data_IF_558703798130
#
_entry.id   IF_558703798130
#
_cell.length_a   1.000
_cell.length_b   1.000
_cell.length_c   1.000
_cell.angle_alpha   90.00
_cell.angle_beta   90.00
_cell.angle_gamma   90.00
#
_symmetry.space_group_name_H-M   'P 1'
#
loop_
_entity.id
_entity.type
_entity.pdbx_description
1 polymer ?
#
# COMPACT_ATOMS: atom_id res chain seq x y z
N UNK A 1 -6.21 1.84 -25.81
CA UNK A 1 -5.94 1.31 -24.01
C UNK A 1 -5.82 -0.05 -23.92
N UNK A 2 -4.52 -0.58 -23.77
CA UNK A 2 -4.61 -1.74 -23.21
C UNK A 2 -5.54 -1.91 -22.27
N UNK A 3 -5.94 -3.26 -22.61
CA UNK A 3 -7.02 -3.92 -21.66
C UNK A 3 -6.47 -4.96 -20.56
N UNK A 4 -6.28 -4.40 -19.45
CA UNK A 4 -5.10 -5.56 -18.43
C UNK A 4 -6.25 -5.72 -17.17
N UNK A 5 -6.10 -6.98 -17.27
CA UNK A 5 -6.83 -7.44 -15.89
C UNK A 5 -5.99 -7.05 -14.70
N UNK A 6 -7.04 -6.86 -13.89
CA UNK A 6 -6.16 -7.18 -11.98
C UNK A 6 -5.18 -8.13 -11.82
N UNK A 7 -5.64 -9.33 -12.59
CA UNK A 7 -4.89 -10.61 -12.18
C UNK A 7 -3.12 -10.15 -12.98
N UNK A 8 -3.12 -9.61 -14.01
CA UNK A 8 -2.30 -8.92 -14.53
C UNK A 8 -1.52 -8.07 -13.80
N UNK A 9 -1.75 -7.24 -13.00
CA UNK A 9 -0.87 -6.83 -12.53
C UNK A 9 -0.45 -6.98 -11.27
N UNK A 10 -0.90 -8.23 -10.08
CA UNK A 10 -0.41 -9.27 -9.52
C UNK A 10 0.68 -9.70 -10.15
N UNK A 11 0.30 -10.23 -11.04
CA UNK A 11 1.27 -11.00 -12.30
C UNK A 11 2.75 -10.29 -12.66
N UNK A 12 2.40 -8.93 -12.55
CA UNK A 12 3.63 -7.97 -12.76
C UNK A 12 4.40 -8.02 -11.74
N UNK A 13 3.40 -7.61 -10.52
CA UNK A 13 4.02 -7.46 -8.99
C UNK A 13 4.78 -8.72 -8.68
N UNK A 14 4.52 -10.08 -8.67
CA UNK A 14 5.34 -10.79 -8.82
C UNK A 14 6.52 -11.24 -9.54
N UNK A 15 6.62 -10.88 -10.32
CA UNK A 15 7.65 -10.79 -11.54
C UNK A 15 8.59 -10.19 -11.00
N UNK A 16 8.60 -8.76 -10.43
CA UNK A 16 9.36 -7.84 -10.28
C UNK A 16 9.74 -7.85 -8.88
N UNK A 17 8.95 -8.69 -8.01
CA UNK A 17 9.45 -9.25 -6.51
C UNK A 17 10.08 -10.42 -6.65
N UNK A 18 10.46 -10.98 -7.48
CA UNK A 18 11.02 -12.58 -7.56
C UNK A 18 12.43 -11.88 -7.98
N UNK A 19 12.41 -10.13 -9.01
CA UNK A 19 13.91 -9.97 -9.21
C UNK A 19 14.13 -9.51 -8.42
N UNK A 20 13.89 -8.35 -7.99
CA UNK A 20 14.58 -7.22 -7.02
C UNK A 20 14.30 -7.20 -6.01
N UNK A 21 13.14 -7.85 -4.96
CA UNK A 21 12.67 -7.70 -3.78
C UNK A 21 14.12 -8.28 -2.88
N UNK A 22 14.69 -9.96 -3.44
CA UNK A 22 15.76 -9.87 -2.46
C UNK A 22 17.34 -9.41 -2.59
N UNK A 23 17.07 -8.18 -3.39
CA UNK A 23 18.50 -7.57 -4.03
C UNK A 23 18.13 -6.44 -2.74
N UNK A 24 17.29 -5.90 -2.66
CA UNK A 24 16.81 -4.73 -1.11
C UNK A 24 15.89 -3.87 -1.84
N UNK A 25 15.22 -4.08 -3.50
CA UNK A 25 14.66 -2.96 -3.55
C UNK A 25 13.13 -2.67 -3.26
N UNK A 26 12.52 -1.80 -2.98
CA UNK A 26 10.83 -1.87 -3.03
C UNK A 26 10.07 -1.51 -3.84
N UNK A 27 9.51 -2.98 -3.89
CA UNK A 27 8.57 -3.50 -4.93
C UNK A 27 7.31 -3.10 -4.52
N UNK A 28 6.74 -1.80 -5.44
CA UNK A 28 4.83 -1.29 -4.37
C UNK A 28 3.99 -2.35 -4.52
N UNK A 29 3.25 -2.54 -3.75
CA UNK A 29 2.37 -3.39 -3.14
C UNK A 29 1.28 -3.00 -4.37
N UNK A 30 0.76 -4.28 -5.35
CA UNK A 30 -0.23 -4.30 -5.55
C UNK A 30 -1.95 -4.20 -5.12
N UNK A 31 -2.68 -3.15 -5.67
CA UNK A 31 -4.11 -3.40 -5.00
C UNK A 31 -4.59 -4.59 -4.74
N UNK A 32 -5.15 -4.91 -3.25
CA UNK A 32 -5.75 -6.13 -2.84
C UNK A 32 -7.25 -6.67 -3.54
N UNK A 33 -7.71 -7.56 -4.17
CA UNK A 33 -9.16 -7.81 -4.43
C UNK A 33 -9.90 -6.89 -3.54
N UNK A 34 -10.88 -6.02 -2.89
CA UNK A 34 -11.37 -5.42 -2.24
C UNK A 34 -12.31 -6.32 -1.98
N UNK A 35 -12.10 -7.18 -0.31
CA UNK A 35 -13.16 -8.31 0.18
C UNK A 35 -14.59 -7.43 0.40
N UNK A 36 -14.47 -6.30 0.76
CA UNK A 36 -15.28 -5.47 1.18
C UNK A 36 -16.92 -5.06 0.37
N UNK A 37 -16.33 -5.46 -1.29
CA UNK A 37 -17.28 -5.74 -1.91
C UNK A 37 -18.38 -6.91 -1.72
N UNK A 38 -17.63 -7.82 -0.76
CA UNK A 38 -18.74 -9.18 -0.19
C UNK A 38 -19.39 -9.33 0.88
N UNK A 39 -19.28 -8.25 1.51
CA UNK A 39 -19.93 -8.54 2.94
C UNK A 39 -20.96 -7.06 3.40
N UNK A 40 -20.89 -6.38 2.48
CA UNK A 40 -22.39 -5.20 2.84
C UNK A 40 -23.22 -5.39 1.05
N UNK A 41 -23.34 -6.37 0.97
CA UNK A 41 -24.92 -6.49 0.33
C UNK A 41 -26.05 -6.95 0.28
N UNK A 42 -26.58 -5.83 1.19
CA UNK A 42 -27.88 -5.86 1.12
C UNK A 42 -28.66 -4.75 2.09
N UNK A 43 -28.93 -3.85 0.51
CA UNK A 43 -30.21 -2.51 0.82
C UNK A 43 -29.82 -1.83 -0.58
N UNK A 44 -30.88 -2.11 -1.04
CA UNK A 44 -31.38 -1.06 -2.28
C UNK A 44 -30.59 -1.43 -3.66
N UNK A 45 -31.37 -1.36 -4.92
CA UNK A 45 -30.89 -1.84 -6.08
C UNK A 45 -30.37 -0.71 -6.76
N UNK A 46 -30.93 0.57 -6.40
CA UNK A 46 -29.95 2.21 -7.13
C UNK A 46 -28.75 2.23 -6.51
N UNK A 47 -28.99 1.95 -5.23
CA UNK A 47 -27.36 2.59 -4.32
C UNK A 47 -26.59 1.08 -4.18
N UNK A 48 -27.01 0.09 -5.33
CA UNK A 48 -25.71 -0.74 -5.53
C UNK A 48 -25.23 -0.45 -6.77
N UNK A 49 -25.66 0.51 -8.01
CA UNK A 49 -24.90 0.60 -9.16
C UNK A 49 -24.12 1.90 -8.78
N UNK A 50 -24.52 2.69 -7.86
CA UNK A 50 -23.88 4.28 -7.77
C UNK A 50 -21.99 3.23 -6.91
N UNK A 51 -22.59 2.32 -5.84
CA UNK A 51 -21.27 1.42 -5.13
C UNK A 51 -20.17 0.63 -5.74
N UNK A 52 -21.12 0.23 -6.83
CA UNK A 52 -20.36 -0.84 -7.74
C UNK A 52 -19.10 0.51 -8.84
N UNK A 53 -19.51 1.71 -8.77
CA UNK A 53 -19.01 2.65 -10.04
C UNK A 53 -17.87 3.09 -8.85
N UNK A 54 -18.17 2.97 -7.62
CA UNK A 54 -17.51 4.28 -6.51
C UNK A 54 -15.62 2.75 -6.45
N UNK A 55 -16.41 1.42 -6.57
CA UNK A 55 -15.60 0.72 -6.20
C UNK A 55 -14.29 0.37 -7.46
N UNK A 56 -14.85 0.62 -8.55
CA UNK A 56 -13.97 0.58 -10.01
C UNK A 56 -13.40 1.61 -9.84
N UNK A 57 -13.67 2.72 -9.68
CA UNK A 57 -13.16 3.71 -9.76
C UNK A 57 -11.80 3.95 -8.59
N UNK A 58 -12.10 3.90 -7.42
CA UNK A 58 -11.33 3.82 -6.51
C UNK A 58 -10.31 2.30 -6.91
N UNK A 59 -10.62 1.38 -7.41
CA UNK A 59 -9.44 0.50 -7.93
C UNK A 59 -9.17 1.13 -9.05
N UNK A 60 -9.42 1.62 -10.25
CA UNK A 60 -8.51 2.13 -11.31
C UNK A 60 -7.23 3.23 -10.72
N UNK A 61 -7.63 3.90 -9.89
CA UNK A 61 -7.07 4.95 -9.29
C UNK A 61 -5.80 4.09 -8.43
N UNK A 62 -6.28 3.36 -7.73
CA UNK A 62 -5.35 2.22 -7.27
C UNK A 62 -3.93 1.88 -8.10
N UNK A 63 -4.46 0.80 -9.15
CA UNK A 63 -3.64 0.66 -10.09
C UNK A 63 -3.20 1.63 -10.95
N UNK A 64 -3.65 2.85 -11.11
CA UNK A 64 -2.64 4.22 -11.46
C UNK A 64 -1.55 4.49 -10.85
N UNK A 65 -1.98 4.67 -9.42
CA UNK A 65 -0.92 4.72 -8.43
C UNK A 65 0.16 3.75 -8.12
N UNK A 66 -0.03 2.25 -8.41
CA UNK A 66 1.08 1.48 -8.35
C UNK A 66 1.73 1.65 -9.46
N UNK A 67 1.02 2.03 -11.06
CA UNK A 67 1.84 1.87 -12.07
C UNK A 67 2.98 3.16 -12.09
N UNK A 68 2.46 4.30 -11.61
CA UNK A 68 3.05 5.72 -11.42
C UNK A 68 4.37 5.36 -10.64
N UNK A 69 3.85 4.34 -9.25
CA UNK A 69 5.08 4.43 -8.32
C UNK A 69 6.25 3.57 -8.93
N UNK A 70 6.00 2.77 -10.02
CA UNK A 70 6.60 1.40 -10.36
C UNK A 70 7.53 2.18 -11.69
N UNK A 71 7.27 3.14 -12.40
CA UNK A 71 7.30 4.31 -13.31
C UNK A 71 8.17 4.93 -13.21
N UNK A 72 7.97 5.75 -11.80
CA UNK A 72 9.06 6.92 -10.69
C UNK A 72 10.63 5.62 -10.38
N UNK A 73 10.35 4.64 -10.47
CA UNK A 73 11.44 3.95 -9.99
C UNK A 73 12.49 3.59 -10.69
N UNK A 74 13.72 4.58 -10.67
CA UNK A 74 14.87 4.25 -11.65
C UNK A 74 15.17 2.54 -12.35
N UNK A 75 15.58 1.97 -11.19
CA UNK A 75 15.15 0.41 -12.02
C UNK A 75 14.00 -0.29 -12.51
N UNK A 76 12.74 -0.31 -11.73
CA UNK A 76 12.09 -0.73 -12.36
C UNK A 76 11.47 -0.26 -13.68
N UNK A 77 11.23 1.30 -13.71
CA UNK A 77 11.25 1.69 -14.84
C UNK A 77 11.29 0.95 -16.30
N UNK A 78 12.86 0.78 -15.93
CA UNK A 78 13.77 -0.16 -16.98
C UNK A 78 13.57 -1.36 -17.48
N UNK A 79 12.49 -1.90 -16.54
CA UNK A 79 12.66 -3.71 -16.67
C UNK A 79 11.78 -4.33 -17.73
N UNK A 80 12.10 -5.41 -18.32
CA UNK A 80 10.88 -5.91 -19.72
C UNK A 80 9.99 -6.13 -19.19
N UNK A 81 9.59 -6.44 -18.20
CA UNK A 81 8.12 -6.89 -17.93
C UNK A 81 7.27 -5.93 -17.75
N UNK A 82 7.96 -4.67 -17.05
CA UNK A 82 7.25 -3.46 -17.22
C UNK A 82 6.97 -2.84 -18.55
N UNK A 83 7.76 -2.77 -19.14
CA UNK A 83 7.99 -2.05 -20.58
C UNK A 83 6.52 -2.77 -21.37
N UNK A 84 6.90 -4.31 -21.11
CA UNK A 84 6.00 -4.84 -22.07
C UNK A 84 4.75 -5.06 -21.04
N UNK A 85 4.57 -5.00 -20.37
CA UNK A 85 3.20 -4.60 -19.46
C UNK A 85 2.61 -3.35 -20.23
N UNK A 86 3.52 -2.43 -20.35
CA UNK A 86 2.80 -1.37 -20.65
C UNK A 86 2.84 -0.87 -22.29
N UNK A 87 3.54 -1.73 -23.44
CA UNK A 87 3.08 -1.45 -24.55
C UNK A 87 2.71 -2.49 -25.30
N UNK A 88 2.78 -3.96 -24.78
CA UNK A 88 1.86 -4.43 -25.40
C UNK A 88 0.51 -4.53 -25.40
N UNK A 89 -0.26 -4.34 -26.61
CA UNK A 89 -1.61 -4.50 -26.99
C UNK A 89 -2.40 -6.08 -27.00
N UNK A 90 -2.65 -6.60 -25.94
CA UNK A 90 -2.87 -7.76 -25.87
C UNK A 90 -3.38 -8.41 -24.12
N UNK A 91 -4.18 -9.27 -24.01
CA UNK A 91 -4.05 -10.12 -22.74
C UNK A 91 -2.95 -10.63 -22.34
N UNK A 92 -1.86 -9.88 -21.75
CA UNK A 92 -0.52 -10.92 -21.22
C UNK A 92 -0.96 -12.02 -21.00
N UNK A 93 -0.33 -13.27 -21.23
CA UNK A 93 -0.25 -14.39 -21.05
C UNK A 93 -0.48 -14.81 -19.60
N UNK A 94 -1.67 -15.26 -19.87
CA UNK A 94 -2.39 -15.96 -18.47
C UNK A 94 -1.16 -16.66 -17.39
N UNK A 95 -0.47 -15.96 -16.55
CA UNK A 95 0.46 -15.98 -15.96
C UNK A 95 -0.16 -17.38 -15.42
N UNK A 96 0.54 -18.78 -15.90
CA UNK A 96 0.20 -20.35 -15.35
C UNK A 96 0.23 -20.75 -14.08
N UNK A 97 0.77 -19.51 -12.78
CA UNK A 97 0.93 -19.75 -12.15
C UNK A 97 0.15 -18.93 -10.49
N UNK A 98 -0.74 -18.42 -11.53
CA UNK A 98 -1.62 -17.22 -10.81
C UNK A 98 -2.69 -18.32 -10.03
N UNK A 99 -3.26 -19.21 -11.26
CA UNK A 99 -4.49 -19.82 -10.71
C UNK A 99 -4.39 -20.80 -9.30
N UNK A 100 -3.63 -20.67 -8.59
CA UNK A 100 -3.25 -21.84 -7.45
C UNK A 100 -3.21 -20.71 -6.10
N UNK A 101 -3.73 -19.39 -6.12
CA UNK A 101 -4.09 -18.38 -5.32
C UNK A 101 -4.44 -17.72 -4.74
N UNK A 102 -5.85 -18.11 -5.17
CA UNK A 102 -7.03 -17.03 -4.33
C UNK A 102 -6.65 -16.76 -3.05
N UNK A 103 -6.30 -15.88 -3.15
CA UNK A 103 -6.52 -14.58 -1.55
C UNK A 103 -5.97 -15.38 0.16
N UNK A 104 -5.68 -16.43 -0.32
CA UNK A 104 -5.15 -17.05 1.45
C UNK A 104 -3.46 -17.11 1.67
N UNK A 105 -3.09 -16.71 0.26
CA UNK A 105 -1.37 -17.08 0.15
C UNK A 105 -0.75 -15.65 0.32
N UNK A 106 -1.14 -14.43 -0.06
CA UNK A 106 -1.08 -13.86 0.33
C UNK A 106 -1.69 -13.03 2.18
N UNK A 107 -2.34 -13.59 2.81
CA UNK A 107 -2.35 -13.17 3.77
C UNK A 107 -1.56 -14.32 4.73
N UNK A 108 -1.16 -15.02 3.85
CA UNK A 108 -0.25 -16.48 4.78
C UNK A 108 1.08 -15.60 4.54
N UNK A 109 1.65 -14.50 3.77
CA UNK A 109 3.20 -14.12 3.94
C UNK A 109 2.63 -12.80 4.58
N UNK A 110 1.55 -11.98 5.54
CA UNK A 110 1.36 -11.52 5.90
C UNK A 110 1.38 -11.78 7.40
N UNK A 111 0.79 -13.18 7.81
CA UNK A 111 0.53 -13.50 9.15
C UNK A 111 1.81 -14.48 9.60
N UNK A 112 2.35 -14.83 8.44
CA UNK A 112 4.04 -15.45 8.83
C UNK A 112 5.04 -15.21 9.46
N UNK A 113 4.74 -13.20 9.47
CA UNK A 113 6.04 -12.24 9.56
C UNK A 113 6.27 -11.90 11.47
N UNK A 114 5.15 -12.42 12.02
CA UNK A 114 5.25 -12.54 13.39
C UNK A 114 5.10 -13.69 13.83
N UNK A 115 5.46 -14.69 13.10
CA UNK A 115 5.02 -16.44 13.22
C UNK A 115 6.73 -16.93 13.25
N UNK A 116 7.46 -16.30 11.99
CA UNK A 116 8.56 -16.45 12.10
C UNK A 116 9.28 -16.11 12.44
N UNK A 117 9.36 -14.77 13.30
CA UNK A 117 9.85 -14.06 13.92
C UNK A 117 10.44 -14.88 15.66
N UNK A 118 9.27 -15.78 16.04
CA UNK A 118 9.51 -16.89 16.95
C UNK A 118 9.93 -18.11 16.35
N UNK A 119 10.42 -18.01 15.38
CA UNK A 119 11.22 -19.38 14.74
C UNK A 119 12.31 -19.44 14.40
N UNK A 120 12.90 -18.18 14.34
CA UNK A 120 14.30 -18.15 14.17
C UNK A 120 15.17 -18.31 15.04
N UNK A 121 16.05 -19.27 14.32
CA UNK A 121 17.25 -20.49 15.27
C UNK A 121 17.90 -19.48 16.38
N UNK A 122 18.56 -18.41 15.55
CA UNK A 122 19.05 -17.47 16.74
C UNK A 122 18.76 -15.85 16.04
N UNK A 123 18.43 -14.87 16.44
CA UNK A 123 18.42 -14.08 16.37
C UNK A 123 19.46 -12.97 15.60
N UNK A 124 19.18 -12.36 14.44
CA UNK A 124 20.24 -11.16 14.15
C UNK A 124 20.72 -10.74 14.98
N UNK A 125 21.99 -10.45 15.50
CA UNK A 125 22.86 -9.09 16.23
C UNK A 125 22.97 -8.46 15.49
N UNK A 126 21.87 -7.30 15.34
CA UNK A 126 22.60 -6.23 14.39
C UNK A 126 23.19 -5.09 15.08
N UNK A 127 24.59 -5.52 14.39
CA UNK A 127 25.50 -4.59 14.87
C UNK A 127 25.52 -3.32 13.69
N UNK A 128 24.65 -3.17 13.17
CA UNK A 128 24.71 -1.87 11.95
C UNK A 128 23.77 -0.94 12.64
N UNK A 129 24.24 -0.33 14.00
CA UNK A 129 23.24 1.23 14.47
C UNK A 129 22.90 1.46 13.54
N UNK A 130 22.79 1.81 12.08
CA UNK A 130 21.87 2.63 11.48
C UNK A 130 20.44 1.77 11.02
N UNK A 131 20.40 0.76 11.01
CA UNK A 131 19.73 -0.46 10.84
C UNK A 131 19.04 -0.34 11.73
N UNK A 132 19.24 -0.77 13.15
CA UNK A 132 18.44 -0.35 14.06
C UNK A 132 17.78 0.40 14.48
N UNK A 133 18.20 1.77 13.87
CA UNK A 133 17.74 2.95 14.01
C UNK A 133 16.34 3.23 13.27
N UNK A 134 16.39 3.07 12.25
CA UNK A 134 15.77 2.99 10.78
C UNK A 134 14.64 2.15 11.36
N UNK A 135 14.81 0.91 11.75
CA UNK A 135 13.98 -0.18 12.08
C UNK A 135 12.74 0.31 13.38
N UNK A 136 13.53 0.82 14.08
CA UNK A 136 12.48 1.68 15.37
C UNK A 136 11.77 2.64 14.31
N UNK A 137 12.44 3.86 13.95
CA UNK A 137 11.60 4.67 13.12
C UNK A 137 10.66 4.71 12.18
N UNK A 138 10.80 3.14 11.71
CA UNK A 138 9.80 2.21 10.72
C UNK A 138 8.47 1.92 11.14
N UNK A 139 8.81 1.30 12.65
CA UNK A 139 8.02 0.84 13.43
C UNK A 139 6.97 1.96 14.06
N UNK A 140 7.68 3.38 14.89
CA UNK A 140 7.33 4.27 14.66
C UNK A 140 6.33 4.70 14.10
N UNK A 141 6.82 4.95 12.52
CA UNK A 141 5.95 5.30 11.77
C UNK A 141 4.97 4.49 11.11
N UNK A 142 4.86 3.16 11.64
CA UNK A 142 3.46 2.06 11.02
C UNK A 142 2.49 2.60 12.01
N UNK A 143 2.60 2.62 12.70
CA UNK A 143 1.83 3.42 14.30
C UNK A 143 1.54 4.13 13.63
N UNK A 144 2.05 5.44 13.83
CA UNK A 144 1.18 6.74 13.82
C UNK A 144 0.54 6.74 12.29
N UNK A 145 1.08 6.15 11.58
CA UNK A 145 0.15 6.12 9.61
C UNK A 145 -0.85 5.51 10.42
N UNK A 146 -0.67 4.10 11.23
CA UNK A 146 -2.04 3.10 11.09
C UNK A 146 -3.22 4.26 12.29
N UNK A 147 -2.63 5.38 13.28
CA UNK A 147 -3.31 6.37 14.20
C UNK A 147 -4.17 7.30 13.20
N UNK A 148 -3.26 7.86 12.18
CA UNK A 148 -3.57 8.43 11.39
C UNK A 148 -4.94 7.66 10.12
N UNK A 149 -4.48 7.00 9.79
CA UNK A 149 -5.29 6.46 8.94
C UNK A 149 -6.81 5.97 9.37
N UNK A 150 -6.49 5.62 10.74
CA UNK A 150 -8.17 5.13 11.64
C UNK A 150 -8.58 6.78 11.56
N UNK A 151 -8.13 7.86 12.10
CA UNK A 151 -8.93 8.86 12.17
C UNK A 151 -9.35 9.61 10.82
N UNK A 152 -8.81 9.53 9.72
CA UNK A 152 -9.00 9.88 8.33
C UNK A 152 -10.50 8.85 8.11
N UNK A 153 -10.22 7.16 8.41
CA UNK A 153 -11.38 6.37 8.17
C UNK A 153 -12.92 6.72 8.99
N UNK A 154 -12.70 7.64 10.17
CA UNK A 154 -13.77 8.04 10.81
C UNK A 154 -14.79 9.41 10.12
N UNK A 155 -13.30 9.95 9.44
CA UNK A 155 -13.67 11.86 9.57
C UNK A 155 -14.80 11.24 8.13
N UNK A 156 -13.64 10.33 7.03
CA UNK A 156 -14.56 10.07 5.99
C UNK A 156 -16.11 9.58 6.09
N UNK A 157 -16.17 8.36 6.91
CA UNK A 157 -17.46 7.77 7.43
C UNK A 157 -18.49 8.76 8.34
N UNK A 158 -17.84 9.56 8.90
CA UNK A 158 -18.99 10.43 9.96
C UNK A 158 -19.27 11.70 9.00
N UNK A 159 -18.09 12.28 7.95
CA UNK A 159 -18.81 12.96 7.26
C UNK A 159 -19.55 12.47 5.79
N UNK A 160 -19.84 11.22 5.61
CA UNK A 160 -20.42 10.54 4.41
C UNK A 160 -21.83 10.25 5.33
N UNK A 161 -21.85 9.60 6.62
CA UNK A 161 -22.82 10.00 7.36
C UNK A 161 -24.03 11.17 7.27
N UNK A 162 -22.96 12.66 7.86
CA UNK A 162 -23.48 13.52 7.80
C UNK A 162 -24.35 14.01 6.41
N UNK A 163 -23.71 14.17 5.26
CA UNK A 163 -24.35 14.10 3.69
C UNK A 163 -25.89 13.39 3.46
N UNK A 164 -25.83 11.90 4.13
CA UNK A 164 -26.35 11.12 3.60
C UNK A 164 -28.22 12.26 4.30
N UNK A 165 -27.55 12.12 5.92
CA UNK A 165 -28.82 12.46 6.77
C UNK A 165 -29.20 14.19 6.27
N UNK A 166 -28.39 14.66 5.36
CA UNK A 166 -28.56 16.42 5.09
C UNK A 166 -29.42 16.04 3.91
N UNK A 167 -29.22 14.80 3.15
CA UNK A 167 -30.49 14.84 1.74
C UNK A 167 -31.55 14.42 1.99
N UNK A 168 -31.40 13.42 3.52
CA UNK A 168 -32.85 13.04 4.06
C UNK A 168 -33.74 14.33 4.37
N UNK A 169 -33.05 15.36 4.99
CA UNK A 169 -33.03 15.93 5.92
C UNK A 169 -34.19 16.84 4.85
N UNK A 170 -33.70 17.32 3.77
CA UNK A 170 -34.19 18.61 2.33
C UNK A 170 -35.27 17.39 2.01
N UNK A 171 -35.25 16.01 1.77
CA UNK A 171 -36.85 15.22 1.54
C UNK A 171 -37.77 15.42 2.26
N UNK A 172 -37.47 15.53 3.62
CA UNK A 172 -38.47 15.70 4.76
C UNK A 172 -39.05 16.94 4.68
N UNK A 173 -37.86 18.18 4.29
CA UNK A 173 -38.59 19.58 4.65
C UNK A 173 -39.63 19.65 3.17
N UNK A 174 -38.99 19.37 1.84
CA UNK A 174 -39.70 19.72 1.03
C UNK A 174 -41.17 18.96 0.95
N UNK A 175 -41.31 17.64 1.82
CA UNK A 175 -43.03 16.82 2.17
C UNK A 175 -43.66 17.82 3.02
N UNK A 176 -42.46 18.48 3.95
CA UNK A 176 -43.53 19.41 5.12
C UNK A 176 -44.19 20.74 4.39
N UNK A 177 -43.32 21.15 3.35
CA UNK A 177 -43.38 22.36 2.48
C UNK A 177 -44.45 22.10 1.80
N UNK A 178 -45.27 20.30 1.21
CA UNK A 178 -46.50 20.50 0.28
C UNK A 178 -47.27 20.67 1.15
N UNK A 179 -47.38 19.70 2.64
CA UNK A 179 -48.40 19.90 3.56
C UNK A 179 -48.50 21.27 4.14
N UNK A 180 -48.05 22.13 3.76
CA UNK A 180 -48.21 23.59 4.26
C UNK A 180 -49.45 24.54 4.06
N UNK A 181 -50.16 24.97 4.76
CA UNK A 181 -51.63 26.09 3.72
C UNK A 181 -50.82 27.47 3.59
N UNK A 182 -50.36 27.81 4.55
CA UNK A 182 -49.87 29.37 4.18
C UNK A 182 -48.20 29.49 3.27
N UNK A 183 -49.00 29.58 1.95
CA UNK A 183 -48.42 29.71 0.92
C UNK A 183 -46.87 30.45 0.46
N UNK A 184 -46.75 31.83 1.60
CA UNK A 184 -45.35 32.41 1.95
C UNK A 184 -44.31 30.90 2.57
N UNK A 185 -45.09 30.57 3.84
CA UNK A 185 -43.84 29.48 4.84
C UNK A 185 -43.84 28.08 3.76
N UNK A 186 -44.49 27.97 2.91
CA UNK A 186 -44.54 26.49 2.38
C UNK A 186 -43.59 27.23 0.77
N UNK A 187 -43.28 28.14 0.83
CA UNK A 187 -42.24 28.53 -0.58
C UNK A 187 -40.83 28.58 0.24
N UNK A 188 -41.10 29.25 1.75
CA UNK A 188 -39.70 29.66 2.56
C UNK A 188 -39.23 28.02 3.03
N UNK A 189 -39.80 26.95 2.94
CA UNK A 189 -39.62 25.62 3.04
C UNK A 189 -38.78 24.94 2.05
N UNK A 190 -39.22 25.03 1.21
CA UNK A 190 -39.44 24.59 -0.42
C UNK A 190 -37.70 24.88 -0.78
N UNK A 191 -37.36 26.82 -0.32
CA UNK A 191 -36.46 26.53 -0.64
C UNK A 191 -35.03 26.56 0.24
N UNK A 192 -35.74 26.13 1.50
CA UNK A 192 -34.32 25.68 2.54
C UNK A 192 -34.57 24.34 1.95
N UNK A 193 -35.27 23.47 1.36
CA UNK A 193 -35.27 22.32 1.12
C UNK A 193 -34.27 21.95 -0.23
N UNK A 194 -34.51 22.65 -1.00
CA UNK A 194 -33.47 22.99 -2.30
C UNK A 194 -31.79 23.02 -1.93
N UNK A 195 -31.80 24.56 -1.06
CA UNK A 195 -30.76 24.57 -0.18
C UNK A 195 -29.97 23.37 0.74
N UNK A 196 -30.81 22.48 0.99
CA UNK A 196 -30.09 21.78 1.96
C UNK A 196 -29.72 20.46 0.97
N UNK A 197 -30.33 20.25 -0.27
CA UNK A 197 -30.35 19.01 -1.25
C UNK A 197 -29.18 19.72 -1.97
N UNK A 198 -28.72 20.94 -2.83
CA UNK A 198 -27.32 21.45 -2.99
C UNK A 198 -26.25 21.38 -2.22
N UNK A 199 -26.21 21.61 -1.04
CA UNK A 199 -25.38 21.29 0.16
C UNK A 199 -25.41 19.86 0.43
N UNK A 200 -25.76 19.04 -0.02
CA UNK A 200 -26.08 17.55 0.27
C UNK A 200 -24.72 17.11 -0.69
N UNK A 201 -25.27 17.87 -1.92
CA UNK A 201 -23.92 17.81 -3.36
C UNK A 201 -22.89 18.01 -2.88
N UNK A 202 -22.62 19.48 -2.54
CA UNK A 202 -21.48 19.88 -2.29
C UNK A 202 -20.46 18.78 -1.08
N UNK A 203 -21.70 18.41 0.05
CA UNK A 203 -21.21 17.21 0.90
C UNK A 203 -20.21 15.99 0.01
N UNK A 204 -21.11 15.47 -0.42
CA UNK A 204 -21.18 14.49 -1.45
C UNK A 204 -19.26 14.51 -2.11
N UNK A 205 -19.44 15.57 -2.32
CA UNK A 205 -17.99 16.18 -3.66
C UNK A 205 -17.05 15.86 -2.39
N UNK A 206 -17.38 16.82 -1.36
CA UNK A 206 -16.35 16.66 -0.35
C UNK A 206 -15.71 15.44 0.12
N UNK A 207 -16.50 14.65 0.62
CA UNK A 207 -16.38 13.09 1.17
C UNK A 207 -15.39 12.46 0.10
N UNK A 208 -16.02 12.64 -1.49
CA UNK A 208 -15.14 11.58 -2.58
C UNK A 208 -13.69 12.47 -2.36
N UNK A 209 -13.74 13.79 -1.89
CA UNK A 209 -12.28 14.16 -2.33
C UNK A 209 -11.22 13.75 -0.50
N UNK A 210 -11.85 13.78 0.28
CA UNK A 210 -11.49 13.28 2.12
C UNK A 210 -11.23 11.57 1.70
N UNK A 211 -11.88 10.90 1.31
CA UNK A 211 -11.74 9.39 0.25
C UNK A 211 -10.16 9.51 -0.35
N UNK A 212 -10.47 10.01 -1.46
CA UNK A 212 -9.69 9.95 -2.92
C UNK A 212 -8.07 10.85 -3.01
N UNK A 213 -8.22 11.68 -2.24
CA UNK A 213 -6.89 12.37 -1.90
C UNK A 213 -6.09 11.85 -0.54
N UNK A 214 -7.01 12.50 0.24
CA UNK A 214 -6.07 12.48 1.52
C UNK A 214 -6.25 10.52 2.23
N UNK A 215 -7.50 9.57 2.42
CA UNK A 215 -7.85 8.56 2.67
C UNK A 215 -6.66 7.24 1.61
N UNK A 216 -6.82 7.58 0.32
CA UNK A 216 -6.62 6.64 -0.80
C UNK A 216 -4.37 6.68 -0.10
N UNK A 217 -3.85 8.06 -0.28
CA UNK A 217 -2.74 8.80 -0.32
C UNK A 217 -2.10 7.95 0.87
N UNK A 218 -3.14 8.15 2.14
CA UNK A 218 -2.26 7.20 3.21
C UNK A 218 -2.41 5.78 3.43
N UNK A 219 -3.02 5.20 2.80
CA UNK A 219 -3.52 4.15 2.42
C UNK A 219 -2.46 3.50 1.78
N UNK A 220 -1.91 3.83 0.82
CA UNK A 220 -0.40 3.61 -0.19
C UNK A 220 0.73 3.67 0.68
N UNK A 221 0.81 4.77 1.46
CA UNK A 221 2.16 5.26 2.19
C UNK A 221 2.28 4.01 3.46
N UNK A 222 0.78 3.45 4.02
CA UNK A 222 0.83 2.22 4.85
C UNK A 222 1.72 0.96 4.10
N UNK A 223 0.86 0.82 2.97
CA UNK A 223 1.38 -0.22 2.55
C UNK A 223 3.16 -0.15 1.88
N UNK A 224 3.26 0.76 1.59
CA UNK A 224 4.82 0.79 1.32
C UNK A 224 5.84 0.70 2.70
N UNK A 225 5.45 0.83 3.60
CA UNK A 225 5.99 0.83 5.13
C UNK A 225 5.78 -1.05 5.14
N UNK A 226 4.55 -1.16 4.99
CA UNK A 226 4.55 -2.82 4.93
C UNK A 226 6.06 -3.46 4.09
N UNK A 227 6.01 -2.68 2.75
CA UNK A 227 6.78 -3.91 1.84
C UNK A 227 8.45 -3.44 2.02
N UNK A 228 8.13 -2.25 3.29
CA UNK A 228 9.54 -1.72 3.60
C UNK A 228 10.26 -3.15 4.44
N UNK A 229 9.13 -2.84 5.54
CA UNK A 229 9.35 -3.89 6.43
C UNK A 229 9.74 -5.74 6.12
N UNK A 230 9.18 -5.94 5.11
CA UNK A 230 9.16 -7.15 4.09
C UNK A 230 10.61 -7.21 3.69
N UNK A 231 11.37 -6.03 2.92
CA UNK A 231 12.27 -5.98 2.19
C UNK A 231 13.50 -5.91 3.56
N UNK A 232 13.29 -5.65 5.10
CA UNK A 232 14.51 -6.04 6.03
C UNK A 232 14.40 -7.07 6.34
N UNK A 233 12.86 -8.05 6.39
CA UNK A 233 13.06 -9.32 6.73
C UNK A 233 14.11 -10.30 5.38
N UNK A 234 13.70 -10.00 4.41
CA UNK A 234 14.66 -10.19 3.10
C UNK A 234 15.83 -10.28 3.38
N UNK A 235 16.45 -8.99 3.92
CA UNK A 235 18.20 -8.59 4.32
C UNK A 235 18.52 -9.42 5.45
N UNK A 236 17.32 -9.70 6.59
CA UNK A 236 17.27 -10.90 7.75
C UNK A 236 17.54 -12.08 7.17
N UNK A 237 16.82 -12.65 6.23
CA UNK A 237 16.71 -13.92 6.02
C UNK A 237 18.54 -14.18 5.07
N UNK A 238 19.08 -13.53 4.26
CA UNK A 238 20.01 -12.98 3.56
C UNK A 238 21.70 -13.04 4.22
N UNK A 239 21.11 -12.55 5.59
CA UNK A 239 22.22 -12.72 6.92
C UNK A 239 22.56 -13.95 7.17
N UNK A 240 21.16 -14.54 7.92
CA UNK A 240 20.84 -15.80 8.83
C UNK A 240 21.73 -16.84 7.66
N UNK A 241 21.26 -16.97 6.17
CA UNK A 241 22.10 -17.53 4.78
C UNK A 241 23.25 -17.83 5.38
N UNK A 242 24.06 -16.53 5.28
CA UNK A 242 25.35 -16.24 5.16
C UNK A 242 25.72 -17.04 6.58
N UNK A 243 25.40 -16.62 7.80
CA UNK A 243 25.51 -16.90 9.05
C UNK A 243 25.75 -19.04 9.25
N UNK A 244 24.83 -19.27 8.57
CA UNK A 244 24.77 -21.08 8.44
C UNK A 244 25.85 -21.90 7.24
N UNK A 245 26.23 -20.85 6.23
CA UNK A 245 27.40 -21.08 5.77
C UNK A 245 28.80 -20.77 6.93
N UNK A 246 29.06 -19.46 7.16
CA UNK A 246 30.03 -19.30 8.31
C UNK A 246 29.99 -20.45 9.07
N UNK A 247 29.27 -21.15 9.80
CA UNK A 247 29.33 -22.16 10.28
C UNK A 247 29.16 -23.66 10.08
N UNK A 248 29.28 -23.82 8.84
CA UNK A 248 29.25 -25.12 7.72
C UNK A 248 30.79 -25.10 7.40
N UNK A 249 31.23 -24.16 7.01
CA UNK A 249 33.16 -23.35 6.88
C UNK A 249 33.80 -23.99 7.72
N UNK A 250 33.40 -23.38 9.37
CA UNK A 250 34.29 -24.06 10.43
C UNK A 250 34.14 -25.03 10.86
N UNK A 251 32.89 -26.02 10.90
CA UNK A 251 32.98 -27.53 11.11
C UNK A 251 32.89 -28.19 10.08
N UNK A 252 33.51 -27.94 8.98
CA UNK A 252 34.28 -28.07 7.78
C UNK A 252 36.23 -28.32 8.09
N UNK A 253 36.53 -26.73 8.62
CA UNK A 253 37.39 -26.91 9.37
C UNK A 253 38.37 -27.68 10.01
N UNK A 254 37.67 -27.73 11.60
CA UNK A 254 37.52 -28.38 12.57
C UNK A 254 37.84 -29.79 12.12
N UNK A 255 36.73 -30.55 10.95
CA UNK A 255 36.55 -31.51 10.37
C UNK A 255 38.64 -32.18 9.88
N UNK A 256 38.92 -30.93 9.18
CA UNK A 256 40.25 -30.87 8.37
C UNK A 256 41.33 -31.45 9.02
N UNK A 257 41.25 -30.25 10.24
CA UNK A 257 42.29 -30.05 11.60
C UNK A 257 42.21 -31.80 12.13
N UNK A 258 41.25 -32.25 12.29
CA UNK A 258 41.09 -33.74 12.72
C UNK A 258 41.73 -34.53 12.01
N UNK A 259 41.23 -34.69 10.79
CA UNK A 259 41.94 -35.66 9.96
C UNK A 259 43.51 -35.49 9.95
N UNK A 260 44.06 -34.24 9.67
CA UNK A 260 45.58 -33.48 10.02
C UNK A 260 46.42 -34.01 11.08
N UNK A 261 45.69 -33.97 12.03
CA UNK A 261 46.22 -34.77 13.37
C UNK A 261 46.15 -36.46 13.63
N UNK A 262 45.10 -36.81 13.10
CA UNK A 262 45.01 -38.15 13.13
C UNK A 262 45.84 -39.04 11.76
N UNK A 263 47.31 -38.16 10.81
CA UNK A 263 48.13 -38.85 10.05
C UNK A 263 47.38 -38.99 8.74
N UNK A 264 46.17 -38.75 8.22
CA UNK A 264 44.95 -39.13 7.52
C UNK A 264 45.58 -37.99 6.40
N UNK A 265 46.68 -38.00 5.72
CA UNK A 265 46.95 -36.54 4.88
C UNK A 265 45.82 -37.17 3.84
N UNK A 266 45.75 -37.92 3.06
CA UNK A 266 44.63 -38.22 1.82
C UNK A 266 43.64 -37.80 2.33
N UNK A 267 43.05 -38.12 2.99
CA UNK A 267 41.08 -37.24 3.92
C UNK A 267 41.27 -35.78 3.87
N UNK A 268 42.93 -35.49 4.39
CA UNK A 268 42.92 -33.89 4.58
C UNK A 268 42.88 -32.94 3.25
N UNK A 269 43.35 -33.76 2.54
CA UNK A 269 43.89 -33.20 0.82
C UNK A 269 42.15 -33.28 0.23
N UNK A 270 41.34 -34.10 0.09
CA UNK A 270 40.35 -33.99 -0.41
C UNK A 270 39.38 -32.81 0.08
N UNK A 271 39.20 -32.56 1.74
CA UNK A 271 38.76 -31.30 2.32
C UNK A 271 38.98 -30.33 2.10
N UNK A 272 40.44 -29.55 1.26
CA UNK A 272 41.13 -28.78 0.54
C UNK A 272 40.12 -28.25 -0.35
N UNK A 273 39.77 -29.31 -1.28
CA UNK A 273 38.71 -28.31 -2.75
C UNK A 273 37.86 -27.84 -2.02
N UNK A 274 36.67 -28.54 -1.37
CA UNK A 274 35.68 -28.97 -0.67
C UNK A 274 35.77 -27.10 -0.01
N UNK A 275 36.83 -26.79 0.83
CA UNK A 275 37.17 -25.87 1.93
C UNK A 275 36.91 -24.42 0.64
N UNK A 276 38.08 -24.56 0.02
CA UNK A 276 37.88 -23.13 -0.77
C UNK A 276 36.48 -23.00 -1.68
N UNK A 277 35.92 -23.64 -2.24
CA UNK A 277 34.62 -23.78 -2.47
C UNK A 277 33.53 -23.72 -1.86
N UNK A 278 33.35 -24.07 -0.37
CA UNK A 278 32.79 -22.80 0.59
C UNK A 278 33.21 -21.77 1.29
N UNK A 279 34.55 -21.55 1.13
CA UNK A 279 35.28 -20.43 1.37
C UNK A 279 34.85 -19.30 0.31
N UNK A 280 35.07 -19.65 -1.03
CA UNK A 280 34.46 -18.53 -1.68
C UNK A 280 33.04 -18.56 -1.83
N UNK A 281 32.29 -19.31 -1.51
CA UNK A 281 30.64 -19.07 -0.92
C UNK A 281 30.23 -17.69 -0.15
N UNK A 282 31.17 -18.45 1.36
CA UNK A 282 31.05 -17.50 2.24
C UNK A 282 31.11 -16.31 2.09
N UNK A 283 32.15 -15.74 1.11
CA UNK A 283 32.81 -14.43 0.28
C UNK A 283 31.68 -13.76 -0.67
N UNK A 284 31.35 -14.48 -1.28
CA UNK A 284 30.12 -14.52 -2.31
C UNK A 284 28.58 -13.86 -1.35
N UNK A 285 28.36 -14.80 -0.36
CA UNK A 285 26.93 -14.31 0.27
C UNK A 285 27.28 -13.36 1.32
N UNK A 286 28.89 -12.73 1.95
CA UNK A 286 28.80 -11.95 2.32
C UNK A 286 28.88 -10.37 1.54
N UNK A 287 29.43 -10.58 0.41
CA UNK A 287 29.19 -10.04 -0.33
C UNK A 287 27.77 -9.35 -1.00
N UNK A 288 27.14 -10.35 -1.05
CA UNK A 288 25.38 -10.12 -1.20
C UNK A 288 24.78 -9.14 -0.56
N UNK A 289 25.19 -9.98 0.81
CA UNK A 289 24.55 -9.40 2.08
C UNK A 289 25.01 -7.57 2.25
N UNK A 290 26.65 -7.42 1.99
CA UNK A 290 26.47 -5.70 2.10
C UNK A 290 26.10 -4.83 0.66
N UNK A 291 25.75 -5.53 -0.02
CA UNK A 291 25.25 -5.05 -1.27
C UNK A 291 23.92 -4.75 -1.40
N UNK A 292 23.22 -5.62 -0.42
CA UNK A 292 21.90 -5.58 -0.03
C UNK A 292 21.72 -4.74 0.74
N UNK A 293 22.29 -4.63 1.96
CA UNK A 293 22.69 -3.44 2.84
C UNK A 293 22.43 -2.22 2.40
N UNK A 294 23.09 -1.43 1.29
CA UNK A 294 23.81 -0.61 0.13
C UNK A 294 22.29 -0.59 -0.45
N UNK A 295 21.98 -1.16 -1.01
CA UNK A 295 20.52 -0.89 -1.59
C UNK A 295 19.23 -0.41 -0.85
N UNK A 296 19.44 -1.12 0.13
CA UNK A 296 18.44 -0.78 1.44
C UNK A 296 18.60 0.81 1.46
N UNK A 297 19.76 1.28 1.61
CA UNK A 297 19.53 2.43 2.55
C UNK A 297 19.59 3.60 1.46
N UNK A 298 20.03 3.37 -0.34
CA UNK A 298 19.55 4.48 -1.01
C UNK A 298 17.79 3.98 -1.38
N UNK A 299 17.45 2.96 -1.38
CA UNK A 299 16.12 2.99 -1.54
C UNK A 299 15.29 3.39 -0.18
N UNK A 300 15.73 3.04 0.99
CA UNK A 300 15.25 4.07 2.13
C UNK A 300 15.03 5.55 1.92
N UNK A 301 16.35 6.08 1.64
CA UNK A 301 16.23 7.41 1.42
C UNK A 301 15.27 7.98 0.46
N UNK A 302 15.21 7.57 -0.20
CA UNK A 302 14.60 7.92 -1.94
C UNK A 302 13.32 7.47 -1.27
N UNK A 303 12.54 6.66 -1.00
CA UNK A 303 11.45 6.28 -0.16
C UNK A 303 10.61 7.14 0.73
N UNK A 304 11.64 7.81 1.95
CA UNK A 304 11.42 8.74 2.75
C UNK A 304 11.28 10.16 1.90
N UNK A 305 12.08 10.60 0.69
CA UNK A 305 12.24 11.83 -0.01
C UNK A 305 10.40 11.52 -0.82
N UNK A 306 9.94 10.49 -1.73
CA UNK A 306 9.19 10.28 -2.13
C UNK A 306 7.87 10.74 -1.29
N UNK A 307 7.74 10.04 -0.17
CA UNK A 307 7.23 10.27 0.80
C UNK A 307 6.24 11.59 1.42
N UNK A 308 7.56 12.49 1.62
CA UNK A 308 7.45 13.73 1.74
C UNK A 308 6.95 14.44 0.68
N UNK A 309 7.32 14.42 -0.51
CA UNK A 309 6.71 14.83 -1.68
C UNK A 309 5.21 14.25 -1.72
N UNK A 310 5.16 13.32 -1.66
CA UNK A 310 3.73 12.74 -2.23
C UNK A 310 2.53 13.74 -1.17
N UNK A 311 2.76 13.25 0.57
CA UNK A 311 1.83 13.74 1.51
C UNK A 311 1.95 15.39 1.32
N UNK A 312 3.03 15.83 1.16
CA UNK A 312 3.00 17.17 1.17
C UNK A 312 1.90 17.55 0.03
N UNK A 313 2.33 17.17 -0.94
CA UNK A 313 1.13 17.39 -2.45
C UNK A 313 -0.18 16.96 -2.44
N UNK A 314 -1.05 15.81 -1.92
CA UNK A 314 -1.97 15.78 -1.50
C UNK A 314 -2.12 16.66 0.19
N UNK A 315 -1.99 17.02 0.79
CA UNK A 315 -2.23 17.68 1.96
C UNK A 315 -2.60 19.01 1.38
N UNK A 316 -2.03 19.42 0.20
CA UNK A 316 -2.31 20.81 -0.73
C UNK A 316 -3.20 20.93 -1.10
N UNK A 317 -3.39 19.82 -2.15
CA UNK A 317 -4.80 19.50 -2.78
C UNK A 317 -6.29 19.48 -2.08
N UNK A 318 -6.12 18.85 -0.88
CA UNK A 318 -6.94 18.57 -0.09
C UNK A 318 -7.44 19.61 0.60
N UNK A 319 -7.08 20.64 1.16
CA UNK A 319 -6.96 21.87 1.88
C UNK A 319 -7.59 22.86 0.84
N UNK A 320 -7.14 22.81 -0.48
CA UNK A 320 -7.57 23.51 -1.93
C UNK A 320 -9.35 23.08 -1.80
N UNK A 321 -9.04 21.73 -1.66
CA UNK A 321 -10.65 21.03 -2.13
C UNK A 321 -11.73 21.37 -1.18
N UNK A 322 -11.08 21.67 0.21
CA UNK A 322 -11.53 21.78 1.42
C UNK A 322 -12.24 23.48 1.40
N UNK A 323 -11.51 24.68 1.13
CA UNK A 323 -11.61 25.62 0.81
C UNK A 323 -12.41 25.61 -0.38
N UNK A 324 -12.99 24.82 -1.25
CA UNK A 324 -13.57 25.23 -2.31
C UNK A 324 -15.24 24.79 -2.08
N UNK A 325 -15.18 23.84 -1.08
CA UNK A 325 -16.37 22.81 -0.24
C UNK A 325 -17.39 24.12 0.76
N UNK A 326 -16.41 24.60 1.52
CA UNK A 326 -16.68 25.81 2.22
C UNK A 326 -17.30 26.42 1.32
N UNK A 327 -16.26 27.28 0.54
CA UNK A 327 -16.91 28.35 -0.35
C UNK A 327 -18.51 28.06 -0.98
N UNK A 328 -18.30 26.96 -1.38
CA UNK A 328 -19.69 26.76 -2.16
C UNK A 328 -21.48 26.92 -1.62
N UNK A 329 -20.62 26.05 -0.21
CA UNK A 329 -21.66 26.12 0.82
C UNK A 329 -21.63 27.62 1.51
N UNK A 330 -20.85 28.31 1.51
CA UNK A 330 -21.35 30.04 1.54
C UNK A 330 -22.39 30.24 0.60
N UNK A 331 -22.22 30.57 -0.42
CA UNK A 331 -22.57 30.25 -1.25
C UNK A 331 -24.70 30.09 -2.02
N UNK A 332 -24.14 28.80 -1.31
CA UNK A 332 -25.93 27.97 -1.46
C UNK A 332 -26.88 29.12 0.14
N UNK A 333 -25.78 29.35 1.09
CA UNK A 333 -26.53 29.76 2.37
C UNK A 333 -26.91 31.15 1.67
N UNK A 334 -26.25 32.20 1.54
CA UNK A 334 -26.36 33.58 0.76
C UNK A 334 -27.48 34.01 -0.28
N UNK A 335 -27.27 32.31 -1.28
CA UNK A 335 -28.87 32.26 -2.19
C UNK A 335 -30.01 32.15 -0.97
N UNK A 336 -29.81 31.20 -0.75
CA UNK A 336 -31.33 31.05 0.48
C UNK A 336 -31.18 32.26 1.23
N UNK A 337 -30.64 33.31 1.50
CA UNK A 337 -30.65 33.94 2.25
C UNK A 337 -31.51 35.22 2.00
N UNK A 338 -30.93 35.48 0.10
CA UNK A 338 -31.78 36.04 -1.08
C UNK A 338 -32.85 35.44 -0.99
N UNK A 339 -33.32 34.76 -1.22
CA UNK A 339 -34.83 34.20 -1.84
C UNK A 339 -35.67 34.55 -0.65
N UNK A 340 -35.52 34.14 0.90
CA UNK A 340 -36.02 34.73 2.25
C UNK A 340 -36.14 36.18 2.37
N UNK A 341 -35.53 37.19 1.94
CA UNK A 341 -35.63 38.31 2.37
C UNK A 341 -36.92 38.85 0.95
N UNK A 342 -36.55 38.52 -0.59
CA UNK A 342 -37.52 38.77 -1.37
C UNK A 342 -38.92 38.81 -1.34
#
# INVERSE_FOLDING_TARGET
MTHKSNQSFLGLREKLVEKYQHTGIIVPAAPEKSISALTKTKLNSADEEHNSNEVVDKRARDLQRFLRRIARHPKLVTDCDFRDFITMDGELPKAAFTSALSGSSMKKMFKSFGDVFSKIAFPMDENDRWFEQVHSQVDELDELMGRLLAGIDQLVVGRKGMTIGQDQFSKALSMLASCEENTSLARTLSKLAETHENLAMVGKHMTQEDSSILLETIQEHMALTNVLKEVFYERVKAWQNWQNQVQLLNKKREVKTRHELAGNTDRANQYKNELTDCENKVDQMEKDFQNMSNIIRKEFKRNCQQRREDIKEALLRYIESLIESEKQTLEQWEKFQHEVKS
#
